data_IF_043502088546
#
_entry.id   IF_043502088546
#
_cell.length_a   1.000
_cell.length_b   1.000
_cell.length_c   1.000
_cell.angle_alpha   90.00
_cell.angle_beta   90.00
_cell.angle_gamma   90.00
#
_symmetry.space_group_name_H-M   'P 1'
#
loop_
_entity.id
_entity.type
_entity.pdbx_description
1 polymer ?
#
# COMPACT_ATOMS: atom_id res chain seq x y z
N UNK A 1 -4.95 15.38 -14.71
CA UNK A 1 -3.68 14.07 -15.69
C UNK A 1 -3.22 13.83 -14.38
N UNK A 2 -2.67 12.08 -14.90
CA UNK A 2 -1.86 11.60 -13.93
C UNK A 2 -0.57 11.14 -15.05
N UNK A 3 0.57 11.10 -14.53
CA UNK A 3 1.75 10.57 -15.67
C UNK A 3 2.36 9.39 -14.53
N UNK A 4 2.89 8.25 -15.34
CA UNK A 4 3.81 7.23 -14.74
C UNK A 4 5.39 6.98 -14.81
N UNK A 5 6.12 7.26 -14.10
CA UNK A 5 7.19 6.91 -14.37
C UNK A 5 7.92 5.18 -13.76
N UNK A 6 8.88 4.90 -14.11
CA UNK A 6 8.51 3.44 -14.26
C UNK A 6 9.72 3.05 -13.42
N UNK A 7 9.46 3.40 -12.38
CA UNK A 7 10.25 3.20 -10.91
C UNK A 7 9.54 3.35 -9.73
N UNK A 8 10.40 2.46 -8.74
CA UNK A 8 9.53 2.46 -7.65
C UNK A 8 9.93 3.61 -6.70
N UNK A 9 9.66 3.64 -5.98
CA UNK A 9 9.72 5.21 -5.27
C UNK A 9 11.26 4.98 -4.24
N UNK A 10 11.39 3.58 -3.45
CA UNK A 10 12.71 2.71 -3.51
C UNK A 10 12.97 1.42 -4.22
N UNK A 11 14.41 1.20 -4.02
CA UNK A 11 14.32 -0.08 -4.48
C UNK A 11 14.24 -1.17 -3.32
N UNK A 12 13.85 -2.09 -3.85
CA UNK A 12 13.56 -3.51 -2.78
C UNK A 12 14.46 -4.59 -3.28
N UNK A 13 15.31 -5.02 -2.11
CA UNK A 13 16.44 -5.87 -2.15
C UNK A 13 15.61 -7.34 -2.50
N UNK A 14 16.58 -7.86 -3.14
CA UNK A 14 15.96 -9.08 -3.88
C UNK A 14 15.38 -10.19 -2.87
N UNK A 15 14.51 -10.93 -2.02
CA UNK A 15 14.19 -11.69 -1.46
C UNK A 15 14.81 -12.99 -1.41
N UNK A 16 15.66 -13.63 -0.79
CA UNK A 16 16.26 -15.01 -0.55
C UNK A 16 15.44 -16.19 -1.07
N UNK A 17 14.50 -16.57 -0.85
CA UNK A 17 13.40 -17.67 -1.60
C UNK A 17 12.14 -16.62 -1.04
N UNK A 18 11.03 -17.87 -1.85
CA UNK A 18 9.86 -17.35 -1.81
C UNK A 18 9.30 -17.66 -0.27
N UNK A 19 8.32 -16.37 0.06
CA UNK A 19 7.89 -16.53 1.55
C UNK A 19 6.18 -16.30 0.98
N UNK A 20 5.51 -16.65 0.75
CA UNK A 20 4.08 -16.91 0.65
C UNK A 20 3.26 -16.15 2.28
N UNK A 21 3.75 -16.65 2.84
CA UNK A 21 3.33 -15.84 4.16
C UNK A 21 3.34 -14.60 4.71
N UNK A 22 4.55 -14.21 3.98
CA UNK A 22 4.85 -12.63 4.41
C UNK A 22 4.52 -12.01 3.65
N UNK A 23 4.38 -12.60 2.13
CA UNK A 23 3.28 -11.77 1.23
C UNK A 23 2.06 -11.52 1.33
N UNK A 24 1.26 -12.60 2.35
CA UNK A 24 0.20 -12.51 2.87
C UNK A 24 -0.13 -11.39 3.73
N UNK A 25 1.17 -11.60 4.80
CA UNK A 25 1.54 -10.06 5.33
C UNK A 25 0.98 -8.87 5.05
N UNK A 26 1.69 -8.84 4.19
CA UNK A 26 2.05 -7.41 3.03
C UNK A 26 0.50 -6.76 2.61
N UNK A 27 0.12 -8.03 2.35
CA UNK A 27 -1.38 -7.83 1.57
C UNK A 27 -2.58 -6.60 2.54
N UNK A 28 -2.06 -7.23 3.86
CA UNK A 28 -2.71 -6.17 4.64
C UNK A 28 -2.46 -5.10 4.78
N UNK A 29 -1.15 -4.24 3.99
CA UNK A 29 -0.77 -3.19 3.79
C UNK A 29 -1.03 -2.52 2.13
N UNK A 30 -1.91 -3.46 1.72
CA UNK A 30 -2.46 -3.05 0.51
C UNK A 30 -4.16 -3.15 1.06
N UNK A 31 -4.78 -4.03 0.46
CA UNK A 31 -5.98 -4.09 0.25
C UNK A 31 -6.81 -4.49 2.05
N UNK A 32 -5.73 -3.93 2.98
CA UNK A 32 -6.13 -4.20 4.39
C UNK A 32 -6.99 -2.63 4.92
N UNK A 33 -7.63 -2.37 5.82
CA UNK A 33 -9.16 -1.74 6.09
C UNK A 33 -7.79 -0.28 6.15
N UNK A 34 -6.48 -0.62 6.50
CA UNK A 34 -5.18 0.72 6.78
C UNK A 34 -4.01 0.58 6.18
N UNK A 35 -4.63 -0.34 4.97
CA UNK A 35 -3.48 -0.10 3.67
C UNK A 35 -3.80 0.84 3.01
N UNK A 36 -2.56 0.98 1.78
CA UNK A 36 -2.41 2.10 1.08
C UNK A 36 -3.22 2.01 0.03
N UNK A 37 -4.23 1.49 -0.33
CA UNK A 37 -5.25 1.16 -1.21
C UNK A 37 -6.68 2.19 -0.27
N UNK A 38 -6.35 2.21 0.72
CA UNK A 38 -7.95 3.14 1.47
C UNK A 38 -7.04 4.43 1.95
N UNK A 39 -5.61 5.01 2.25
CA UNK A 39 -4.68 5.87 1.59
C UNK A 39 -5.28 6.69 0.67
N UNK A 40 -5.25 6.03 -0.35
CA UNK A 40 -5.75 6.56 -1.75
C UNK A 40 -6.39 6.54 -2.01
N UNK A 41 -7.17 5.61 -1.92
CA UNK A 41 -8.66 6.11 -1.91
C UNK A 41 -8.93 7.15 -1.03
N UNK A 42 -8.77 7.45 -0.10
CA UNK A 42 -9.22 8.30 0.66
C UNK A 42 -8.81 9.82 0.11
N UNK A 43 -7.71 9.90 -0.31
CA UNK A 43 -7.40 11.48 -0.45
C UNK A 43 -7.61 11.50 -2.20
N UNK A 44 -7.63 10.77 -2.49
CA UNK A 44 -8.02 10.79 -4.57
C UNK A 44 -9.71 10.96 -3.94
N UNK A 45 -10.65 10.57 -3.45
CA UNK A 45 -11.96 11.11 -3.55
C UNK A 45 -11.95 12.68 -2.93
N UNK A 46 -11.64 12.32 -1.95
CA UNK A 46 -11.33 14.11 -1.14
C UNK A 46 -10.66 15.41 -2.08
N UNK A 47 -9.66 14.78 -2.60
CA UNK A 47 -9.38 16.06 -3.68
C UNK A 47 -9.58 16.23 -5.07
N UNK A 48 -11.02 15.17 -5.55
CA UNK A 48 -11.73 15.11 -6.21
C UNK A 48 -12.67 16.01 -6.26
N UNK A 49 -13.46 15.47 -5.08
CA UNK A 49 -14.77 16.20 -4.20
C UNK A 49 -14.42 17.56 -3.28
N UNK A 50 -13.18 17.89 -3.56
CA UNK A 50 -12.57 18.70 -2.33
C UNK A 50 -13.77 20.61 -2.91
N UNK A 51 -13.88 21.15 -2.05
CA UNK A 51 -14.69 22.45 -2.13
C UNK A 51 -13.95 23.84 -2.51
N UNK A 52 -13.90 24.57 -3.24
CA UNK A 52 -13.58 25.96 -3.11
C UNK A 52 -11.89 25.75 -3.27
N UNK A 53 -11.23 25.03 -4.21
CA UNK A 53 -10.04 24.59 -4.25
C UNK A 53 -9.05 25.67 -4.17
N UNK A 54 -9.13 27.25 -4.95
CA UNK A 54 -8.86 28.46 -4.64
C UNK A 54 -8.67 28.98 -3.47
N UNK A 55 -9.49 28.79 -2.91
CA UNK A 55 -9.56 29.66 -1.28
C UNK A 55 -9.05 29.00 -0.36
N UNK A 56 -9.16 27.70 -0.88
CA UNK A 56 -8.61 26.76 0.25
C UNK A 56 -6.69 25.96 -0.42
N UNK A 57 -6.42 26.57 -1.16
CA UNK A 57 -5.51 25.98 -2.06
C UNK A 57 -4.60 25.13 -1.18
N UNK A 58 -3.63 25.61 0.20
CA UNK A 58 -3.17 24.79 0.97
C UNK A 58 -3.05 23.58 0.68
N UNK A 59 -4.86 23.62 1.39
CA UNK A 59 -4.95 22.04 1.61
C UNK A 59 -5.60 21.06 0.62
N UNK A 60 -6.00 21.90 -0.21
CA UNK A 60 -6.46 21.02 -1.31
C UNK A 60 -4.87 20.29 -2.03
N UNK A 61 -3.77 21.21 -2.00
CA UNK A 61 -2.92 20.91 -2.41
C UNK A 61 -1.82 19.94 -1.84
N UNK A 62 -2.00 19.77 -0.37
CA UNK A 62 -1.83 18.93 0.18
C UNK A 62 -2.48 17.18 0.00
N UNK A 63 -3.35 17.79 0.18
CA UNK A 63 -4.13 16.09 0.01
C UNK A 63 -4.23 15.63 -1.37
N UNK A 64 -4.52 16.25 -2.74
CA UNK A 64 -3.62 16.05 -3.97
C UNK A 64 -2.31 15.37 -4.21
N UNK A 65 -1.17 16.43 -3.39
CA UNK A 65 -0.28 15.86 -3.23
C UNK A 65 0.27 14.55 -3.12
N UNK A 66 -0.35 14.20 -1.64
CA UNK A 66 -0.45 12.97 -0.52
C UNK A 66 -1.16 11.56 -2.18
N UNK A 67 -2.05 12.14 -2.34
CA UNK A 67 -2.79 11.35 -3.88
C UNK A 67 -1.64 11.16 -4.58
N UNK A 68 -0.98 11.43 -5.14
CA UNK A 68 -0.28 11.19 -6.33
C UNK A 68 1.26 10.48 -5.65
N UNK A 69 1.30 10.49 -4.46
CA UNK A 69 2.56 9.59 -3.70
C UNK A 69 1.98 8.14 -3.20
N UNK A 70 0.72 8.21 -3.17
CA UNK A 70 -0.36 6.85 -2.20
C UNK A 70 -0.05 5.93 -3.55
N UNK A 71 -0.19 6.56 -4.79
CA UNK A 71 -0.37 5.47 -6.08
C UNK A 71 0.92 4.90 -6.38
N UNK A 72 2.33 5.58 -5.67
CA UNK A 72 3.81 5.08 -5.85
C UNK A 72 3.69 3.75 -4.42
N UNK A 73 3.04 4.06 -3.65
CA UNK A 73 2.67 3.24 -2.29
C UNK A 73 2.04 1.87 -2.55
N UNK A 74 1.02 1.94 -3.51
CA UNK A 74 0.25 0.92 -3.94
C UNK A 74 1.03 -0.02 -4.49
N UNK A 75 1.93 0.97 -5.79
CA UNK A 75 2.68 0.30 -6.34
C UNK A 75 3.66 -0.90 -5.51
N UNK A 76 4.42 0.43 -4.75
CA UNK A 76 5.61 -0.42 -3.84
C UNK A 76 5.26 -1.65 -2.99
N UNK A 77 4.20 -1.64 -2.53
CA UNK A 77 3.42 -2.99 -1.29
C UNK A 77 3.24 -4.28 -2.62
N UNK A 78 2.16 -3.70 -3.78
CA UNK A 78 2.28 -4.79 -4.87
C UNK A 78 3.30 -5.32 -5.41
N UNK A 79 4.35 -4.93 -5.23
CA UNK A 79 5.65 -5.29 -6.33
C UNK A 79 6.52 -6.07 -4.57
N UNK A 80 6.51 -5.72 -3.66
CA UNK A 80 6.65 -6.42 -2.52
C UNK A 80 5.81 -7.79 -2.05
N UNK A 81 4.82 -7.65 -2.62
CA UNK A 81 4.02 -8.92 -2.45
C UNK A 81 4.60 -10.12 -3.47
N UNK A 82 4.32 -9.57 -4.75
CA UNK A 82 4.97 -10.51 -5.64
C UNK A 82 5.98 -10.40 -5.78
N UNK A 83 7.22 -10.02 -5.50
CA UNK A 83 8.59 -10.30 -5.14
C UNK A 83 8.65 -11.56 -4.14
N UNK A 84 7.83 -11.30 -3.02
CA UNK A 84 7.98 -12.63 -1.58
C UNK A 84 6.96 -13.75 -2.12
N UNK A 85 6.10 -13.71 -3.03
CA UNK A 85 5.37 -14.58 -3.50
C UNK A 85 5.92 -15.63 -4.70
N UNK A 86 7.19 -14.96 -5.40
CA UNK A 86 7.59 -16.04 -6.23
C UNK A 86 8.92 -15.86 -5.79
N UNK A 87 9.45 -15.27 -5.29
CA UNK A 87 11.17 -15.57 -4.75
C UNK A 87 12.34 -14.89 -5.26
N UNK A 88 13.23 -15.05 -5.40
CA UNK A 88 14.25 -14.50 -6.34
C UNK A 88 13.87 -14.40 -7.61
N UNK A 89 14.14 -13.83 -8.78
CA UNK A 89 14.98 -14.15 -10.24
C UNK A 89 16.01 -15.68 -10.43
N UNK A 90 15.26 -16.29 -11.44
CA UNK A 90 15.86 -17.81 -11.40
C UNK A 90 16.04 -17.33 -12.84
N UNK A 91 17.18 -18.67 -13.57
CA UNK A 91 17.63 -18.40 -14.99
C UNK A 91 16.20 -18.53 -16.37
N UNK A 92 14.95 -18.69 -15.32
CA UNK A 92 13.76 -18.88 -16.66
C UNK A 92 13.14 -17.79 -16.85
N UNK A 93 13.77 -16.51 -15.95
CA UNK A 93 12.98 -15.29 -15.61
C UNK A 93 13.83 -14.45 -16.76
N UNK A 94 15.10 -14.71 -17.20
CA UNK A 94 15.60 -14.26 -18.34
C UNK A 94 15.42 -14.92 -19.69
N UNK A 95 14.66 -16.05 -19.47
CA UNK A 95 14.48 -17.24 -21.18
C UNK A 95 13.13 -16.09 -21.93
N UNK A 96 12.85 -16.53 -22.74
CA UNK A 96 12.29 -15.79 -24.12
C UNK A 96 11.14 -15.36 -23.91
N UNK A 97 10.82 -15.22 -22.84
CA UNK A 97 9.47 -15.50 -21.62
C UNK A 97 8.54 -16.73 -22.43
N UNK A 98 9.14 -17.71 -21.64
CA UNK A 98 7.91 -19.38 -21.43
C UNK A 98 7.36 -18.95 -20.08
N UNK A 99 6.80 -20.27 -20.27
CA UNK A 99 5.56 -20.43 -18.87
C UNK A 99 6.52 -20.51 -17.56
N UNK A 100 6.47 -19.41 -17.23
CA UNK A 100 6.76 -19.03 -15.79
C UNK A 100 6.08 -18.89 -14.68
N UNK A 101 4.50 -19.52 -14.91
CA UNK A 101 3.86 -20.03 -14.06
C UNK A 101 3.91 -21.33 -12.95
N UNK A 102 4.84 -21.18 -12.81
CA UNK A 102 5.54 -22.58 -11.90
C UNK A 102 4.91 -22.19 -10.64
N UNK A 103 3.74 -22.66 -10.19
CA UNK A 103 2.69 -22.30 -9.01
C UNK A 103 3.81 -23.54 -7.86
N UNK A 104 4.25 -22.68 -6.89
CA UNK A 104 4.76 -23.50 -5.43
C UNK A 104 3.32 -24.44 -4.66
N UNK A 105 2.94 -25.45 -5.76
CA UNK A 105 2.03 -26.44 -5.22
C UNK A 105 1.95 -27.17 -4.41
N UNK A 106 3.28 -26.97 -3.61
CA UNK A 106 3.62 -28.12 -2.41
C UNK A 106 3.48 -26.84 -1.41
N UNK A 107 3.88 -26.16 -1.32
CA UNK A 107 3.97 -24.66 -0.32
C UNK A 107 2.42 -23.84 -0.36
N UNK A 108 1.39 -24.47 -1.35
CA UNK A 108 0.16 -24.29 -1.26
C UNK A 108 -0.54 -24.54 -0.57
N UNK A 109 -0.22 -25.83 0.08
CA UNK A 109 -0.93 -26.82 0.83
C UNK A 109 -1.28 -26.41 2.21
N UNK A 110 -0.55 -25.30 2.68
CA UNK A 110 -0.08 -24.57 3.79
C UNK A 110 0.08 -23.41 4.10
N UNK A 111 -0.34 -22.37 2.83
CA UNK A 111 0.03 -21.12 2.90
C UNK A 111 -1.43 -20.33 3.36
N UNK A 112 -2.00 -19.86 4.11
CA UNK A 112 -2.33 -18.58 5.05
C UNK A 112 -3.51 -18.61 3.94
N UNK A 113 -3.24 -17.93 2.47
CA UNK A 113 -3.63 -17.40 1.74
C UNK A 113 -3.93 -17.99 0.14
N UNK A 114 -4.52 -19.20 0.33
CA UNK A 114 -4.13 -20.53 -0.76
C UNK A 114 -4.88 -19.72 -2.16
N UNK A 115 -5.65 -18.28 -1.98
CA UNK A 115 -6.06 -17.13 -3.75
C UNK A 115 -4.99 -16.54 -3.90
N UNK A 116 -4.09 -16.18 -3.15
CA UNK A 116 -2.83 -15.71 -4.04
C UNK A 116 -2.19 -16.19 -5.10
N UNK A 117 -2.45 -17.58 -4.80
CA UNK A 117 -1.79 -18.36 -6.41
C UNK A 117 -2.86 -19.28 -7.24
N UNK A 118 -4.00 -19.79 -6.93
CA UNK A 118 -5.39 -20.41 -7.17
C UNK A 118 -6.00 -19.80 -8.00
N UNK A 119 -6.09 -18.28 -7.65
CA UNK A 119 -6.62 -17.25 -8.23
C UNK A 119 -5.80 -16.21 -9.07
N UNK A 120 -4.79 -15.67 -8.41
CA UNK A 120 -3.86 -14.68 -8.68
C UNK A 120 -2.75 -14.71 -9.18
N UNK A 121 -2.05 -16.12 -9.33
CA UNK A 121 -1.10 -16.18 -10.19
C UNK A 121 0.58 -15.78 -9.22
N UNK A 122 0.28 -15.83 -8.11
CA UNK A 122 1.58 -15.49 -7.30
C UNK A 122 1.91 -13.41 -7.39
N UNK A 123 0.83 -13.24 -7.86
CA UNK A 123 0.06 -11.27 -7.91
C UNK A 123 -0.55 -11.27 -6.42
N UNK A 124 -0.07 -9.93 -6.42
CA UNK A 124 -1.08 -8.67 -5.27
C UNK A 124 -2.00 -8.54 -6.38
N UNK A 125 -2.89 -8.44 -5.18
CA UNK A 125 -4.77 -8.12 -5.56
C UNK A 125 -5.02 -7.57 -4.58
N UNK A 126 -6.75 -6.41 -4.76
CA UNK A 126 -7.04 -5.65 -3.59
C UNK A 126 -7.62 -6.01 -2.30
N UNK A 127 -7.40 -6.94 -1.81
CA UNK A 127 -7.62 -7.89 -0.96
C UNK A 127 -7.00 -7.10 0.53
N UNK A 128 -7.03 -7.97 1.58
CA UNK A 128 -6.08 -7.84 2.88
C UNK A 128 -6.06 -9.59 3.33
N UNK A 129 -4.99 -9.38 4.37
CA UNK A 129 -4.21 -10.77 4.48
C UNK A 129 -4.84 -11.90 4.73
N UNK A 130 -6.54 -11.72 4.94
CA UNK A 130 -7.35 -12.72 5.20
C UNK A 130 -8.42 -12.87 3.66
N UNK A 131 -7.90 -12.31 2.77
CA UNK A 131 -8.26 -12.59 1.76
C UNK A 131 -9.83 -11.62 1.14
N UNK A 132 -10.19 -10.43 2.28
CA UNK A 132 -11.31 -10.22 2.17
C UNK A 132 -11.26 -8.62 1.36
N UNK A 133 -11.89 -8.67 0.54
CA UNK A 133 -11.87 -7.75 -0.54
C UNK A 133 -11.79 -6.03 -0.25
N UNK A 134 -10.96 -5.29 -0.75
CA UNK A 134 -11.12 -3.67 -0.20
C UNK A 134 -12.50 -3.53 -0.46
N UNK A 135 -13.06 -2.40 -0.16
CA UNK A 135 -14.54 -1.61 -0.58
C UNK A 135 -14.41 -0.68 0.11
N UNK A 136 -15.51 -0.05 -0.47
CA UNK A 136 -15.86 1.65 -0.50
C UNK A 136 -16.01 2.09 0.96
N UNK A 137 -16.58 0.96 1.57
CA UNK A 137 -16.99 1.25 3.35
C UNK A 137 -15.59 1.65 4.13
N UNK A 138 -14.67 1.40 3.12
CA UNK A 138 -12.77 2.63 3.77
C UNK A 138 -12.77 3.51 3.39
N UNK A 139 -13.23 4.48 3.08
CA UNK A 139 -13.36 5.81 2.57
C UNK A 139 -14.11 6.35 3.25
N UNK A 140 -13.72 7.45 3.92
CA UNK A 140 -14.52 9.09 4.16
C UNK A 140 -14.15 10.09 3.61
N UNK A 141 -15.46 10.24 2.77
CA UNK A 141 -14.64 11.97 2.06
C UNK A 141 -16.60 12.66 2.27
N UNK A 142 -16.15 13.48 3.43
CA UNK A 142 -17.74 14.24 3.81
C UNK A 142 -17.56 15.60 2.92
N UNK A 143 -16.76 15.74 2.62
CA UNK A 143 -16.67 17.74 1.81
C UNK A 143 -16.67 18.21 2.92
N UNK A 144 -15.69 18.07 4.27
CA UNK A 144 -15.81 19.41 5.63
C UNK A 144 -14.14 18.84 5.38
N UNK A 145 -13.45 20.10 4.99
CA UNK A 145 -11.86 20.04 5.34
C UNK A 145 -11.67 19.45 6.50
N UNK A 146 -12.38 19.74 7.31
CA UNK A 146 -11.89 19.98 8.86
C UNK A 146 -12.32 18.36 9.50
N UNK A 147 -13.04 17.87 9.28
CA UNK A 147 -13.45 16.75 9.59
C UNK A 147 -12.13 15.30 8.45
N UNK A 148 -12.69 15.78 7.37
CA UNK A 148 -11.67 15.19 6.03
C UNK A 148 -10.46 15.06 6.61
N UNK A 149 -9.05 16.01 6.98
CA UNK A 149 -7.85 15.91 7.50
C UNK A 149 -8.08 15.51 9.12
N UNK A 150 -9.02 15.37 9.59
CA UNK A 150 -8.88 14.70 10.80
C UNK A 150 -9.16 13.15 11.04
N UNK A 151 -9.82 12.54 9.73
CA UNK A 151 -10.21 11.35 9.23
C UNK A 151 -8.45 11.03 8.66
N UNK A 152 -7.89 11.94 7.75
CA UNK A 152 -6.54 11.12 7.43
C UNK A 152 -5.51 11.15 8.03
N UNK A 153 -5.48 12.17 9.43
CA UNK A 153 -4.83 11.95 10.29
C UNK A 153 -4.60 10.98 10.83
N UNK A 154 -6.19 10.22 11.60
CA UNK A 154 -6.14 9.45 11.68
C UNK A 154 -5.81 7.83 11.33
N UNK A 155 -6.19 8.04 9.87
CA UNK A 155 -5.82 6.64 8.78
C UNK A 155 -4.57 6.61 9.24
N UNK A 156 -3.59 7.68 8.37
CA UNK A 156 -2.14 7.54 8.60
C UNK A 156 -1.69 6.87 9.94
N UNK A 157 -2.16 7.02 11.50
CA UNK A 157 -1.96 6.40 12.60
C UNK A 157 -1.86 5.31 12.49
N UNK A 158 -3.59 5.09 11.84
CA UNK A 158 -3.86 3.10 11.86
C UNK A 158 -2.70 2.83 11.19
N UNK A 159 -2.47 3.08 10.29
CA UNK A 159 -1.86 2.70 8.92
C UNK A 159 -0.16 2.75 9.33
N UNK A 160 0.19 3.47 10.11
CA UNK A 160 1.53 3.48 10.57
C UNK A 160 1.51 1.65 11.71
N UNK A 161 0.32 1.91 12.54
CA UNK A 161 0.30 1.20 13.42
C UNK A 161 0.03 -0.52 13.42
N UNK A 162 -0.72 -1.04 11.89
CA UNK A 162 -0.59 -1.99 10.61
C UNK A 162 0.51 -1.90 10.44
N UNK A 163 1.37 -0.95 9.89
CA UNK A 163 3.07 -1.16 9.28
C UNK A 163 3.68 -1.63 9.99
N UNK A 164 3.50 -1.42 11.63
CA UNK A 164 4.65 -1.89 12.34
C UNK A 164 4.79 -3.05 12.73
N UNK A 165 3.13 -3.56 12.78
CA UNK A 165 2.86 -5.19 13.25
C UNK A 165 3.31 -6.03 12.03
N UNK A 166 2.83 -5.54 11.22
CA UNK A 166 3.47 -6.89 9.96
C UNK A 166 5.25 -6.78 10.14
N UNK A 167 5.92 -5.50 10.12
CA UNK A 167 7.09 -5.71 10.23
C UNK A 167 7.49 -6.30 10.81
N UNK A 168 7.12 -6.56 12.44
CA UNK A 168 7.44 -7.22 13.65
C UNK A 168 7.04 -8.78 12.97
N UNK A 169 6.30 -9.56 12.28
CA UNK A 169 6.28 -10.31 11.56
C UNK A 169 7.10 -11.15 10.63
N UNK A 170 7.81 -9.70 9.91
CA UNK A 170 8.88 -10.15 8.94
C UNK A 170 10.38 -10.31 9.12
N UNK A 171 10.94 -11.46 8.55
CA UNK A 171 12.19 -12.08 8.88
C UNK A 171 13.24 -11.73 7.36
N UNK A 172 12.41 -11.64 6.07
CA UNK A 172 13.33 -11.17 5.13
C UNK A 172 13.41 -9.57 4.79
N UNK A 173 14.40 -9.36 4.47
CA UNK A 173 14.95 -7.92 3.93
C UNK A 173 13.36 -7.23 2.73
N UNK A 174 13.52 -8.01 2.13
CA UNK A 174 12.19 -7.45 1.21
C UNK A 174 11.26 -6.70 1.48
N UNK A 175 10.56 -7.37 2.46
CA UNK A 175 9.35 -6.90 2.96
C UNK A 175 9.63 -5.69 4.58
N UNK A 176 10.74 -6.00 5.06
CA UNK A 176 11.08 -5.07 5.74
C UNK A 176 11.09 -4.04 5.22
N UNK A 177 11.86 -3.95 4.07
CA UNK A 177 12.27 -2.58 3.51
C UNK A 177 11.24 -1.81 2.72
N UNK A 178 10.18 -2.46 2.39
CA UNK A 178 8.72 -1.92 2.21
C UNK A 178 7.84 -1.22 3.30
N UNK A 179 7.75 -2.12 4.60
CA UNK A 179 7.37 -1.76 5.43
C UNK A 179 7.99 -0.45 6.39
N UNK A 180 9.54 -0.40 6.16
CA UNK A 180 10.52 0.59 6.89
C UNK A 180 10.34 1.57 5.95
N UNK A 181 10.84 2.04 4.59
CA UNK A 181 10.26 3.27 3.80
C UNK A 181 8.83 3.56 4.16
N UNK A 182 7.98 2.77 4.11
CA UNK A 182 6.53 3.63 4.26
C UNK A 182 6.30 3.71 5.91
N UNK A 183 6.73 3.71 6.64
CA UNK A 183 7.02 4.25 8.35
C UNK A 183 7.30 5.42 8.39
N UNK A 184 8.57 5.41 7.13
CA UNK A 184 8.86 6.99 7.11
C UNK A 184 7.95 7.84 6.66
N UNK A 185 7.29 7.30 5.46
CA UNK A 185 6.30 8.02 4.61
C UNK A 185 4.86 8.27 5.33
N UNK A 186 4.48 7.40 5.93
CA UNK A 186 3.45 7.70 6.62
C UNK A 186 3.29 8.62 7.99
N UNK A 187 4.32 8.60 8.89
CA UNK A 187 4.68 9.63 9.35
C UNK A 187 4.87 10.92 8.79
N UNK A 188 5.80 11.46 7.71
CA UNK A 188 5.42 12.50 6.63
C UNK A 188 4.13 12.91 6.70
N UNK A 189 3.64 12.47 6.15
CA UNK A 189 1.68 12.20 6.13
C UNK A 189 0.88 12.66 7.35
N UNK A 190 1.00 12.13 8.35
CA UNK A 190 0.55 12.14 9.49
C UNK A 190 1.09 12.92 9.89
N UNK A 191 2.47 14.02 10.05
CA UNK A 191 2.74 15.48 10.68
C UNK A 191 2.07 16.54 9.56
N UNK A 192 1.51 16.27 8.13
CA UNK A 192 1.58 17.14 7.43
C UNK A 192 0.02 17.52 7.49
N UNK A 193 -0.77 16.13 7.68
CA UNK A 193 -2.31 16.56 8.19
C UNK A 193 -2.15 17.12 10.11
N UNK A 194 -1.33 16.90 10.51
CA UNK A 194 -1.21 17.21 11.94
C UNK A 194 -1.08 18.84 11.51
N UNK A 195 -0.25 19.68 11.22
CA UNK A 195 0.25 21.00 11.03
C UNK A 195 -0.84 21.13 9.84
N UNK A 196 -1.63 20.49 9.23
CA UNK A 196 -2.60 21.47 8.18
C UNK A 196 -3.59 21.54 9.30
N UNK A 197 -4.45 20.91 10.41
CA UNK A 197 -5.21 20.66 11.44
C UNK A 197 -4.78 21.73 12.19
N UNK A 198 -3.73 21.92 12.73
CA UNK A 198 -3.14 23.34 14.05
C UNK A 198 -3.64 24.48 13.44
N UNK A 199 -3.38 24.51 12.07
CA UNK A 199 -3.56 25.73 11.08
C UNK A 199 -4.61 26.38 10.86
N UNK A 200 -5.87 25.22 10.97
CA UNK A 200 -7.55 25.76 10.78
C UNK A 200 -8.14 25.32 11.73
N UNK A 201 -7.51 24.58 13.63
CA UNK A 201 -8.34 24.82 14.24
C UNK A 201 -7.60 25.48 15.62
N UNK A 202 -6.39 25.83 15.72
CA UNK A 202 -5.64 26.21 16.81
C UNK A 202 -4.88 25.01 17.51
#
# INVERSE_FOLDING_TARGET
>A
MFLRVNKLQVDLPAPKRPDPNAAAALQELLGGKYGEMSTLGNYMFQSFNFRSKDKLKPFYSLVASITAEELGHVELVSNGVAMLNNGPDNDGDEADGGDISGAPFEDMKDIRLAAAFLSNGGGATPVSSNGASWNNDFITTTGNVIVDLLHNFHLECGARLHKLRVYETLTDPTGREVCGYLLVRGSVHAHAYALALKKVTG
#
